data_IF_754866675308
#
_entry.id   IF_754866675308
#
_cell.length_a   1.000
_cell.length_b   1.000
_cell.length_c   1.000
_cell.angle_alpha   90.00
_cell.angle_beta   90.00
_cell.angle_gamma   90.00
#
_symmetry.space_group_name_H-M   'P 1'
#
loop_
_entity.id
_entity.type
_entity.pdbx_description
1 polymer ?
#
# COMPACT_ATOMS: atom_id res chain seq x y z
N UNK A 1 19.05 10.47 -11.23
CA UNK A 1 19.77 8.82 -10.65
C UNK A 1 18.75 8.26 -10.84
N UNK A 2 18.78 6.73 -10.22
CA UNK A 2 17.25 6.08 -10.29
C UNK A 2 18.36 5.69 -8.79
N UNK A 3 17.48 5.85 -7.78
CA UNK A 3 16.98 5.28 -6.57
C UNK A 3 16.27 4.54 -5.95
N UNK A 4 16.98 3.54 -5.02
CA UNK A 4 16.07 2.94 -4.17
C UNK A 4 15.79 3.55 -2.56
N UNK A 5 14.72 3.41 -1.93
CA UNK A 5 14.45 3.79 -0.57
C UNK A 5 15.61 4.01 0.41
N UNK A 6 16.83 2.79 0.36
CA UNK A 6 18.19 3.61 1.34
C UNK A 6 18.89 4.56 0.43
N UNK A 7 18.91 4.67 -0.46
CA UNK A 7 19.40 5.59 -1.07
C UNK A 7 19.26 7.18 -1.34
N UNK A 8 17.78 7.28 -1.58
CA UNK A 8 16.78 8.39 -1.34
C UNK A 8 16.89 9.05 0.33
N UNK A 9 17.18 7.78 1.49
CA UNK A 9 16.65 8.23 2.55
C UNK A 9 18.67 9.19 2.76
N UNK A 10 19.70 8.18 2.24
CA UNK A 10 20.77 8.88 2.05
C UNK A 10 20.93 10.23 1.91
N UNK A 11 20.21 10.26 0.90
CA UNK A 11 21.03 11.47 -0.03
C UNK A 11 20.28 12.48 0.87
N UNK A 12 18.85 12.51 1.57
CA UNK A 12 18.20 13.70 2.29
C UNK A 12 18.84 14.03 3.42
N UNK A 13 19.37 12.33 3.65
CA UNK A 13 19.89 12.71 5.50
C UNK A 13 21.50 13.76 5.43
N UNK A 14 22.07 14.02 3.99
CA UNK A 14 23.68 14.58 3.82
C UNK A 14 23.32 15.88 3.61
N UNK A 15 21.83 16.15 2.96
CA UNK A 15 21.42 17.22 2.65
C UNK A 15 21.64 18.09 1.55
N UNK A 16 22.19 16.77 0.31
CA UNK A 16 22.27 17.06 -0.95
C UNK A 16 21.23 16.98 -1.69
N UNK A 17 20.31 17.96 -1.89
CA UNK A 17 19.47 17.86 -2.65
C UNK A 17 19.27 17.87 -3.80
N UNK A 18 18.50 16.97 -4.43
CA UNK A 18 18.09 17.47 -6.18
C UNK A 18 17.27 18.23 -6.51
N UNK A 19 17.65 18.78 -7.63
CA UNK A 19 16.81 20.22 -8.24
C UNK A 19 15.17 19.36 -8.35
N UNK A 20 14.58 17.96 -8.55
CA UNK A 20 14.00 17.24 -8.81
C UNK A 20 14.05 16.08 -8.57
N UNK A 21 12.69 15.46 -8.01
CA UNK A 21 12.49 13.88 -7.39
C UNK A 21 11.14 13.74 -8.16
N UNK A 22 11.67 11.97 -8.44
CA UNK A 22 9.90 11.55 -8.70
C UNK A 22 9.97 10.50 -8.26
N UNK A 23 8.76 10.64 -7.54
CA UNK A 23 8.85 9.44 -5.90
C UNK A 23 7.86 8.91 -6.62
N UNK A 24 7.64 7.55 -7.02
CA UNK A 24 6.70 6.47 -7.64
C UNK A 24 6.72 5.11 -7.30
N UNK A 25 5.93 4.36 -7.36
CA UNK A 25 5.71 2.89 -6.90
C UNK A 25 4.34 2.31 -6.01
N UNK A 26 4.14 1.39 -5.56
CA UNK A 26 2.70 0.75 -4.90
C UNK A 26 2.98 0.97 -3.72
N UNK A 27 3.76 2.17 -3.27
CA UNK A 27 3.82 2.47 -1.59
C UNK A 27 3.46 3.42 -1.18
N UNK A 28 2.03 4.05 -1.27
CA UNK A 28 1.79 5.47 -1.07
C UNK A 28 1.97 5.87 0.36
N UNK A 29 2.31 5.43 1.33
CA UNK A 29 2.76 6.26 2.22
C UNK A 29 4.61 6.48 2.42
N UNK A 30 4.73 5.90 1.88
CA UNK A 30 6.58 6.05 1.51
C UNK A 30 6.45 7.31 0.65
N UNK A 31 5.69 7.00 -0.53
CA UNK A 31 6.03 8.37 -1.36
C UNK A 31 5.51 9.53 -0.77
N UNK A 32 4.21 9.38 -0.25
CA UNK A 32 3.78 10.97 0.87
C UNK A 32 5.02 11.26 1.86
N UNK A 33 5.58 10.42 3.16
CA UNK A 33 7.19 9.95 3.70
C UNK A 33 7.94 11.23 3.09
N UNK A 34 8.31 10.85 2.00
CA UNK A 34 9.63 11.45 1.38
C UNK A 34 9.15 12.83 1.08
N UNK A 35 8.32 12.80 0.57
CA UNK A 35 7.90 14.17 -0.30
C UNK A 35 7.68 15.25 1.14
N UNK A 36 7.30 14.93 2.21
CA UNK A 36 7.22 15.91 3.46
C UNK A 36 8.59 15.83 3.83
N UNK A 37 9.68 14.89 3.98
CA UNK A 37 10.77 14.82 4.42
C UNK A 37 11.59 15.68 3.92
N UNK A 38 11.30 15.75 2.10
CA UNK A 38 12.17 16.71 1.17
C UNK A 38 11.71 18.08 1.98
N UNK A 39 10.59 18.48 1.64
CA UNK A 39 9.56 19.68 1.58
C UNK A 39 10.12 20.42 3.38
N UNK A 40 10.12 19.07 4.19
CA UNK A 40 10.54 19.80 5.75
C UNK A 40 12.34 20.69 5.60
N UNK A 41 13.26 19.17 5.16
CA UNK A 41 14.37 19.76 4.81
C UNK A 41 15.02 20.81 4.11
N UNK A 42 13.99 21.17 3.24
CA UNK A 42 14.22 22.48 2.21
C UNK A 42 13.81 23.59 2.44
N UNK A 43 12.45 23.24 2.89
CA UNK A 43 11.97 24.91 3.50
C UNK A 43 12.04 24.90 4.95
N UNK A 44 12.56 26.06 5.50
CA UNK A 44 12.37 26.79 7.07
C UNK A 44 11.17 26.83 7.16
N UNK A 45 10.68 26.24 8.56
CA UNK A 45 9.28 26.45 9.06
C UNK A 45 8.37 27.73 9.07
N UNK A 46 9.43 28.66 9.58
CA UNK A 46 8.81 29.74 9.75
C UNK A 46 8.36 30.51 8.14
N UNK A 47 9.16 30.21 6.95
CA UNK A 47 8.76 30.41 5.61
C UNK A 47 8.52 29.50 4.75
N UNK A 48 7.34 28.90 5.56
CA UNK A 48 6.77 27.56 4.87
C UNK A 48 5.22 28.14 3.94
N UNK A 49 4.57 29.47 4.11
CA UNK A 49 3.92 29.39 3.64
C UNK A 49 4.06 30.30 2.33
N UNK A 50 5.31 30.74 1.91
CA UNK A 50 5.70 31.28 1.23
C UNK A 50 6.98 30.56 0.09
N UNK A 51 7.58 29.62 0.52
CA UNK A 51 8.42 28.74 -0.31
C UNK A 51 8.08 27.04 -0.26
N UNK A 52 7.03 26.91 0.32
CA UNK A 52 6.25 25.34 0.10
C UNK A 52 4.99 25.48 -0.94
N UNK A 53 4.74 25.07 -1.98
CA UNK A 53 3.92 25.27 -2.77
C UNK A 53 3.35 23.41 -2.67
N UNK A 54 2.31 23.28 -2.82
CA UNK A 54 1.62 21.78 -2.78
C UNK A 54 0.45 21.88 -3.53
N UNK A 55 0.74 21.17 -4.87
CA UNK A 55 0.08 21.29 -5.77
C UNK A 55 -0.83 20.12 -6.60
N UNK A 56 -2.08 20.18 -6.51
CA UNK A 56 -2.92 18.62 -6.98
C UNK A 56 -2.73 18.58 -8.53
N UNK A 57 -1.88 18.38 -9.23
CA UNK A 57 -1.27 17.91 -10.38
C UNK A 57 -2.33 17.43 -12.02
N UNK A 58 -3.78 17.40 -11.08
CA UNK A 58 -4.37 17.12 -12.24
C UNK A 58 -5.20 18.05 -12.21
N UNK A 59 -5.13 19.26 -11.56
CA UNK A 59 -5.26 20.59 -12.06
C UNK A 59 -4.25 21.81 -12.54
N UNK A 60 -3.27 20.97 -12.34
CA UNK A 60 -2.34 22.26 -12.24
C UNK A 60 -1.67 22.03 -13.84
N UNK A 61 -1.86 23.60 -14.68
CA UNK A 61 -1.21 24.07 -15.89
C UNK A 61 0.18 23.94 -15.87
N UNK A 62 0.95 24.07 -16.66
CA UNK A 62 2.27 23.92 -17.11
C UNK A 62 2.49 25.72 -17.23
N UNK A 63 1.65 26.70 -16.64
CA UNK A 63 2.42 28.08 -16.12
C UNK A 63 1.96 28.22 -15.11
N UNK A 64 0.49 27.62 -13.97
CA UNK A 64 0.71 27.28 -12.76
C UNK A 64 2.02 26.73 -12.32
N UNK A 65 2.40 26.01 -12.92
CA UNK A 65 3.76 25.21 -12.07
C UNK A 65 4.98 25.54 -12.80
N UNK A 66 5.11 26.38 -13.64
CA UNK A 66 6.43 27.26 -14.09
C UNK A 66 6.37 28.44 -13.24
N UNK A 67 5.36 29.41 -12.70
CA UNK A 67 4.96 30.11 -11.61
C UNK A 67 5.55 29.68 -10.23
N UNK A 68 4.91 28.75 -10.25
CA UNK A 68 6.20 28.35 -8.22
C UNK A 68 7.08 27.77 -8.20
N UNK A 69 7.69 27.09 -9.88
CA UNK A 69 8.97 26.08 -9.70
C UNK A 69 10.20 27.25 -9.61
N UNK A 70 9.85 28.47 -10.65
CA UNK A 70 10.79 29.38 -11.03
C UNK A 70 10.83 30.52 -9.89
N UNK A 71 9.82 30.55 -8.94
CA UNK A 71 9.85 31.88 -7.80
C UNK A 71 10.90 31.58 -7.36
N UNK A 72 12.19 32.70 -6.76
CA UNK A 72 12.81 32.44 -5.73
C UNK A 72 12.23 32.44 -4.20
N UNK A 73 13.28 31.76 -3.31
CA UNK A 73 12.83 31.61 -2.01
C UNK A 73 12.92 33.16 -1.54
N UNK A 74 11.69 33.59 -0.33
CA UNK A 74 11.65 34.17 0.46
C UNK A 74 13.01 34.10 1.65
N UNK A 75 13.65 34.96 1.79
CA UNK A 75 14.70 34.93 3.16
C UNK A 75 15.40 34.13 3.19
N UNK A 76 15.94 33.62 1.71
CA UNK A 76 17.19 32.73 1.58
C UNK A 76 16.26 31.03 1.62
N UNK A 77 17.49 29.72 2.03
CA UNK A 77 17.28 28.71 1.80
C UNK A 77 16.05 27.95 0.03
N UNK A 78 15.69 27.41 0.31
CA UNK A 78 14.70 26.63 -0.88
C UNK A 78 13.17 27.24 -0.85
N UNK A 79 13.05 26.77 -2.21
CA UNK A 79 11.62 26.80 -2.50
C UNK A 79 11.23 25.24 -2.80
N UNK A 80 10.32 24.61 -2.14
CA UNK A 80 9.95 23.45 -2.49
C UNK A 80 8.66 23.65 -3.19
N UNK A 81 8.22 22.50 -4.12
CA UNK A 81 7.01 22.12 -4.90
C UNK A 81 6.89 21.08 -4.61
N UNK A 82 5.85 20.62 -4.18
CA UNK A 82 5.45 18.91 -4.47
C UNK A 82 4.02 19.20 -5.00
N UNK A 83 4.09 18.32 -6.29
CA UNK A 83 2.93 18.28 -7.14
C UNK A 83 2.59 16.71 -6.99
N UNK A 84 1.34 16.19 -6.80
CA UNK A 84 0.52 15.18 -6.75
C UNK A 84 0.09 14.34 -8.25
N UNK A 85 0.32 13.42 -8.66
CA UNK A 85 0.01 12.77 -9.67
C UNK A 85 -0.32 13.86 -11.08
N UNK A 86 0.84 15.05 -11.37
CA UNK A 86 1.11 15.87 -12.48
C UNK A 86 1.07 14.37 -13.59
N UNK A 87 0.41 14.84 -14.75
CA UNK A 87 0.28 14.40 -15.88
C UNK A 87 1.51 13.78 -16.78
N UNK A 88 2.20 13.56 -15.81
CA UNK A 88 3.88 13.27 -16.64
C UNK A 88 3.64 12.39 -17.74
N UNK A 89 3.07 11.41 -18.03
CA UNK A 89 3.07 10.69 -19.21
C UNK A 89 2.64 11.07 -20.52
N UNK A 90 1.59 12.38 -20.58
CA UNK A 90 1.13 12.92 -21.65
C UNK A 90 2.80 14.21 -22.20
N UNK A 91 3.58 14.27 -21.35
CA UNK A 91 4.58 14.97 -21.72
C UNK A 91 5.69 14.37 -22.59
N UNK A 92 5.41 13.26 -22.94
CA UNK A 92 5.88 12.53 -23.84
C UNK A 92 5.43 12.08 -25.16
N UNK A 93 5.48 13.49 -26.23
CA UNK A 93 5.26 12.52 -27.70
C UNK A 93 5.16 11.20 -28.21
N UNK A 94 4.65 10.82 -28.77
CA UNK A 94 4.74 9.44 -29.97
C UNK A 94 5.94 9.07 -30.43
N UNK A 95 6.87 10.41 -30.83
CA UNK A 95 8.02 10.11 -31.22
C UNK A 95 9.26 10.25 -29.68
N UNK A 96 8.94 10.13 -28.67
CA UNK A 96 9.35 9.97 -27.65
C UNK A 96 10.20 11.08 -27.40
N UNK A 97 9.87 12.60 -28.22
CA UNK A 97 10.45 14.18 -27.53
C UNK A 97 9.25 14.44 -26.27
N UNK A 98 10.48 14.93 -25.41
CA UNK A 98 9.48 15.70 -24.66
C UNK A 98 9.09 16.71 -25.19
N UNK A 99 7.60 17.45 -23.88
CA UNK A 99 7.10 18.93 -24.30
C UNK A 99 8.16 19.68 -24.18
N UNK A 100 7.91 21.14 -25.09
CA UNK A 100 8.95 21.83 -25.20
C UNK A 100 8.60 23.09 -24.23
N UNK A 101 7.21 23.16 -23.85
CA UNK A 101 7.42 24.33 -22.36
C UNK A 101 7.76 23.42 -21.06
N UNK A 102 7.33 21.98 -20.90
CA UNK A 102 8.15 21.59 -19.98
C UNK A 102 9.67 21.72 -19.75
N UNK A 103 10.01 20.91 -20.89
CA UNK A 103 11.42 21.00 -21.13
C UNK A 103 12.10 22.75 -20.68
N UNK A 104 11.77 23.94 -21.38
CA UNK A 104 11.27 25.09 -21.03
C UNK A 104 11.66 25.30 -19.34
N UNK A 105 10.86 24.91 -18.87
CA UNK A 105 10.56 25.17 -17.49
C UNK A 105 11.56 24.14 -16.75
N UNK A 106 11.97 22.88 -16.74
CA UNK A 106 13.18 22.54 -16.29
C UNK A 106 14.54 22.97 -16.60
N UNK A 107 14.85 23.23 -17.62
CA UNK A 107 16.33 23.34 -18.20
C UNK A 107 16.57 25.03 -17.31
N UNK A 108 14.95 25.63 -17.37
CA UNK A 108 15.59 26.77 -16.28
C UNK A 108 15.28 26.82 -14.53
N UNK A 109 15.19 25.72 -14.19
CA UNK A 109 14.63 25.72 -12.52
C UNK A 109 15.96 26.22 -11.89
N UNK A 110 15.62 27.10 -10.58
CA UNK A 110 16.78 27.53 -10.19
C UNK A 110 17.53 26.17 -9.24
N UNK A 111 18.98 27.04 -8.84
CA UNK A 111 19.48 25.97 -7.63
C UNK A 111 19.14 25.68 -6.72
N UNK A 112 18.05 27.01 -6.55
CA UNK A 112 17.26 27.04 -4.88
C UNK A 112 16.00 26.34 -4.77
N UNK A 113 15.51 25.64 -5.98
CA UNK A 113 14.21 24.93 -6.23
C UNK A 113 14.63 23.57 -6.02
N UNK A 114 13.42 22.87 -5.32
CA UNK A 114 13.43 21.55 -5.01
C UNK A 114 11.46 20.67 -5.74
N UNK A 115 11.72 20.60 -6.94
CA UNK A 115 10.60 20.28 -7.29
C UNK A 115 9.87 18.52 -7.22
N UNK A 116 8.96 18.63 -6.90
CA UNK A 116 9.41 17.20 -6.04
C UNK A 116 7.72 16.47 -6.66
N UNK A 117 7.69 15.67 -7.81
CA UNK A 117 6.14 15.03 -8.67
C UNK A 117 6.26 13.53 -7.27
N UNK A 118 4.86 13.53 -7.05
CA UNK A 118 4.41 12.24 -6.26
C UNK A 118 3.67 11.79 -6.85
N UNK A 119 3.64 10.49 -7.49
CA UNK A 119 2.77 9.75 -8.31
C UNK A 119 2.51 8.70 -8.18
N UNK A 120 1.13 8.60 -7.10
CA UNK A 120 0.03 7.83 -6.49
C UNK A 120 -0.62 7.17 -7.60
N UNK A 121 -0.95 7.43 -9.14
CA UNK A 121 -1.82 6.70 -9.49
C UNK A 121 -0.73 5.64 -10.43
N UNK A 122 -1.52 4.74 -10.55
CA UNK A 122 -0.86 3.20 -11.11
C UNK A 122 -0.17 3.72 -12.52
N UNK A 123 1.29 3.35 -12.22
CA UNK A 123 1.94 3.48 -13.66
C UNK A 123 3.04 2.26 -14.47
N UNK A 124 2.19 1.65 -15.37
CA UNK A 124 3.22 1.02 -16.18
C UNK A 124 4.40 1.48 -16.25
N UNK A 125 5.26 0.86 -15.32
CA UNK A 125 6.73 0.71 -15.51
C UNK A 125 7.46 0.38 -16.84
N UNK A 126 6.57 -1.01 -17.24
CA UNK A 126 7.04 -1.48 -18.60
C UNK A 126 7.33 -0.47 -19.76
N UNK A 127 6.02 1.02 -19.87
CA UNK A 127 5.33 1.82 -20.70
C UNK A 127 6.88 2.53 -21.56
N UNK A 128 7.08 3.02 -22.49
CA UNK A 128 8.32 3.89 -23.15
C UNK A 128 8.00 4.81 -22.55
N UNK A 129 7.21 5.30 -22.76
CA UNK A 129 7.20 7.10 -22.45
C UNK A 129 7.59 7.04 -21.27
N UNK A 130 7.05 6.46 -20.18
CA UNK A 130 7.78 6.35 -18.47
C UNK A 130 8.96 6.04 -18.54
N UNK A 131 9.73 5.40 -19.20
CA UNK A 131 11.20 5.32 -19.10
C UNK A 131 11.83 6.44 -20.08
N UNK A 132 11.19 6.61 -20.67
CA UNK A 132 12.14 7.94 -21.28
C UNK A 132 12.18 9.26 -20.48
N UNK A 133 10.71 9.97 -20.14
CA UNK A 133 10.31 10.62 -18.78
C UNK A 133 11.72 10.19 -17.84
N UNK A 134 11.82 9.21 -17.23
CA UNK A 134 12.37 8.87 -15.81
C UNK A 134 14.09 9.29 -16.52
N UNK A 135 14.51 8.53 -17.89
CA UNK A 135 15.80 9.03 -18.11
C UNK A 135 15.78 10.92 -18.53
N UNK A 136 14.99 11.57 -19.08
CA UNK A 136 15.01 12.85 -19.28
C UNK A 136 15.04 13.64 -18.06
N UNK A 137 14.18 13.07 -16.68
CA UNK A 137 14.79 13.50 -15.73
C UNK A 137 16.17 13.28 -15.00
N UNK A 138 16.71 12.14 -15.00
CA UNK A 138 17.84 11.94 -14.61
C UNK A 138 18.94 12.60 -15.41
N UNK A 139 18.74 12.88 -16.71
CA UNK A 139 19.72 13.31 -17.56
C UNK A 139 19.87 15.22 -17.36
N UNK A 140 18.77 15.49 -16.43
CA UNK A 140 18.54 16.81 -15.81
C UNK A 140 19.18 17.29 -13.97
N UNK A 141 20.19 15.64 -13.85
CA UNK A 141 20.15 15.81 -12.17
C UNK A 141 19.19 15.47 -11.31
N UNK A 142 17.90 15.11 -11.79
CA UNK A 142 17.07 14.50 -10.69
C UNK A 142 16.96 13.32 -10.37
N UNK A 143 15.95 13.02 -9.02
CA UNK A 143 16.86 11.52 -8.77
C UNK A 143 14.80 10.90 -8.96
N UNK A 144 15.21 9.76 -9.25
CA UNK A 144 13.32 8.91 -9.86
C UNK A 144 14.08 7.76 -8.82
N UNK A 145 12.87 7.73 -7.64
CA UNK A 145 13.19 6.97 -6.50
C UNK A 145 11.45 6.16 -6.66
N UNK A 146 11.94 4.45 -6.68
CA UNK A 146 10.97 3.66 -6.60
C UNK A 146 10.28 3.24 -4.92
N UNK A 147 9.34 3.54 -4.63
CA UNK A 147 8.92 3.52 -3.62
C UNK A 147 8.15 2.10 -3.34
N UNK A 148 8.69 0.81 -3.17
CA UNK A 148 7.75 -0.54 -3.37
C UNK A 148 7.08 -1.02 -1.57
N UNK A 149 6.10 -1.07 -2.28
CA UNK A 149 5.49 -2.36 -1.24
C UNK A 149 6.43 -3.18 0.34
N UNK A 150 6.84 -3.01 1.50
CA UNK A 150 7.73 -3.84 2.05
C UNK A 150 6.66 -5.42 2.12
N UNK A 151 8.01 -6.09 2.06
CA UNK A 151 7.45 -7.61 2.65
C UNK A 151 7.32 -7.69 3.94
N UNK A 152 6.82 -8.66 4.76
CA UNK A 152 5.79 -9.08 6.26
C UNK A 152 7.54 -9.05 6.79
N UNK A 153 8.57 -9.43 6.45
CA UNK A 153 9.90 -9.59 7.35
C UNK A 153 10.31 -8.04 7.52
N UNK A 154 10.15 -6.72 6.36
CA UNK A 154 10.57 -5.70 6.69
C UNK A 154 9.47 -4.85 7.29
N UNK A 155 8.05 -4.99 7.48
CA UNK A 155 6.80 -4.67 8.38
C UNK A 155 7.51 -5.01 9.80
N UNK A 156 7.46 -6.43 9.95
CA UNK A 156 7.91 -6.82 11.31
C UNK A 156 9.42 -6.24 12.03
N UNK A 157 10.29 -5.93 11.50
CA UNK A 157 11.70 -5.12 11.70
C UNK A 157 11.06 -3.70 12.05
N UNK A 158 10.15 -3.26 10.78
CA UNK A 158 9.71 -1.58 11.35
C UNK A 158 8.90 -1.46 12.60
N UNK A 159 8.13 -2.53 12.68
CA UNK A 159 7.04 -2.85 14.01
C UNK A 159 8.19 -2.82 15.59
N UNK A 160 9.00 -3.94 15.37
CA UNK A 160 9.92 -3.70 16.16
C UNK A 160 10.92 -2.42 16.38
N UNK A 161 11.91 -2.26 15.37
CA UNK A 161 12.33 -0.85 15.62
C UNK A 161 11.90 0.40 16.10
N UNK A 162 10.47 0.58 15.65
CA UNK A 162 9.35 1.60 15.95
C UNK A 162 8.86 1.73 17.52
N UNK A 163 8.60 0.61 18.41
CA UNK A 163 8.32 0.38 19.27
C UNK A 163 9.42 0.91 19.63
N UNK A 164 10.47 -0.06 19.74
CA UNK A 164 11.78 0.37 20.79
C UNK A 164 12.29 1.73 20.74
N UNK A 165 12.24 2.35 19.66
CA UNK A 165 12.00 4.03 19.96
C UNK A 165 11.17 4.78 20.71
N UNK A 166 9.52 4.06 20.70
CA UNK A 166 9.08 4.85 22.14
C UNK A 166 9.02 3.73 23.20
N UNK A 167 10.32 3.51 23.75
CA UNK A 167 10.49 2.58 24.84
C UNK A 167 10.35 1.90 25.27
N UNK A 168 9.31 1.06 24.17
CA UNK A 168 8.75 -0.24 24.06
C UNK A 168 9.13 -1.12 23.53
N UNK A 169 9.41 -2.81 24.14
CA UNK A 169 9.35 -3.92 22.97
C UNK A 169 8.65 -4.74 22.84
N UNK A 170 9.09 -5.36 21.65
CA UNK A 170 7.81 -5.86 20.87
C UNK A 170 8.48 -7.33 20.58
N UNK A 171 7.98 -8.65 20.69
CA UNK A 171 8.48 -9.67 20.26
C UNK A 171 8.48 -10.08 18.72
N UNK A 172 9.05 -10.56 17.89
CA UNK A 172 9.28 -10.72 16.49
C UNK A 172 7.70 -11.53 16.35
N UNK A 173 7.34 -12.43 16.94
CA UNK A 173 6.35 -13.07 17.33
C UNK A 173 4.65 -12.46 17.04
N UNK A 174 4.71 -11.19 18.39
CA UNK A 174 3.68 -10.30 18.81
C UNK A 174 3.50 -9.30 17.47
N UNK A 175 4.71 -9.30 16.92
CA UNK A 175 5.02 -8.32 15.80
C UNK A 175 4.16 -9.04 14.72
N UNK A 176 4.49 -10.32 14.29
CA UNK A 176 3.60 -10.82 13.00
C UNK A 176 2.75 -10.77 13.63
N UNK A 177 2.09 -11.04 14.61
CA UNK A 177 0.46 -10.94 15.08
C UNK A 177 -0.16 -9.46 15.10
N UNK A 178 0.35 -8.45 15.30
CA UNK A 178 -0.16 -7.61 14.95
C UNK A 178 -0.08 -7.08 13.48
N UNK A 179 1.05 -7.24 12.76
CA UNK A 179 0.41 -7.11 11.21
C UNK A 179 -0.57 -8.11 10.76
N UNK A 180 -0.86 -9.10 11.67
CA UNK A 180 -2.07 -10.34 11.23
C UNK A 180 -3.01 -9.05 11.24
N UNK A 181 -3.34 -8.92 12.65
CA UNK A 181 -4.73 -8.02 13.04
C UNK A 181 -4.79 -7.03 12.23
N UNK A 182 -3.84 -6.43 12.36
CA UNK A 182 -3.60 -4.56 11.87
C UNK A 182 -3.91 -4.55 10.03
N UNK A 183 -3.28 -5.60 9.72
CA UNK A 183 -3.22 -5.34 7.96
C UNK A 183 -1.39 -4.87 7.48
N UNK A 184 -1.48 -4.85 6.11
CA UNK A 184 -0.23 -4.78 5.92
C UNK A 184 -0.02 -2.52 5.15
N UNK A 185 -1.14 -2.22 5.33
CA UNK A 185 -0.90 -0.91 5.17
C UNK A 185 -0.35 -0.16 6.14
N UNK A 186 0.72 0.52 6.05
CA UNK A 186 2.40 1.01 6.83
C UNK A 186 1.29 2.25 7.86
N UNK A 187 0.26 3.18 6.84
CA UNK A 187 -0.17 4.15 7.56
C UNK A 187 -0.77 3.98 9.04
N UNK A 188 -1.89 3.08 8.63
CA UNK A 188 -2.97 2.22 9.47
C UNK A 188 -1.99 1.55 10.68
N UNK A 189 -1.27 0.72 10.70
CA UNK A 189 -0.24 0.04 11.26
C UNK A 189 1.05 0.86 12.00
N UNK A 190 1.21 2.00 11.86
CA UNK A 190 2.14 3.08 12.31
C UNK A 190 0.98 3.39 13.75
N UNK A 191 -0.33 3.91 12.81
CA UNK A 191 -1.11 4.48 13.85
C UNK A 191 -1.32 3.78 15.34
N UNK A 192 -1.47 2.45 14.71
CA UNK A 192 -2.25 1.56 15.89
C UNK A 192 -0.82 0.93 16.60
N UNK A 193 0.59 0.99 16.37
CA UNK A 193 1.80 0.51 17.31
C UNK A 193 1.61 1.62 18.13
N UNK A 194 1.28 3.21 17.36
CA UNK A 194 1.50 4.23 18.28
C UNK A 194 0.55 3.95 19.48
N UNK A 195 -0.55 3.92 18.85
CA UNK A 195 -1.92 3.64 20.59
C UNK A 195 -1.44 2.99 20.99
N UNK A 196 -0.57 1.20 20.68
CA UNK A 196 -0.64 0.66 21.86
C UNK A 196 0.60 0.35 22.53
N UNK A 197 1.77 1.29 21.78
CA UNK A 197 3.08 1.91 22.67
C UNK A 197 2.42 2.48 23.64
N UNK A 198 1.35 3.93 23.28
CA UNK A 198 1.21 4.75 24.32
C UNK A 198 0.48 3.72 25.08
N UNK A 199 -0.59 3.29 24.77
CA UNK A 199 -1.34 2.22 26.02
C UNK A 199 -0.42 1.36 26.75
N UNK A 200 0.88 0.64 26.50
CA UNK A 200 1.93 -0.37 27.80
C UNK A 200 2.34 1.15 28.12
N UNK A 201 2.72 2.41 27.48
CA UNK A 201 3.84 3.27 28.56
C UNK A 201 5.28 2.91 27.85
N UNK A 202 5.49 1.74 28.77
CA UNK A 202 6.87 1.02 28.46
C UNK A 202 6.69 -0.55 29.10
N UNK A 203 8.06 -0.88 28.62
CA UNK A 203 8.00 -2.79 29.16
C UNK A 203 7.91 -3.48 27.51
N UNK A 204 7.42 -4.58 27.78
CA UNK A 204 7.13 -5.56 26.15
C UNK A 204 5.87 -5.73 26.15
N UNK A 205 5.73 -5.40 24.59
CA UNK A 205 3.92 -5.23 24.52
C UNK A 205 3.86 -6.61 23.80
N UNK A 206 2.97 -7.22 24.27
CA UNK A 206 1.91 -8.43 24.29
C UNK A 206 0.87 -8.24 23.40
N UNK A 207 0.41 -10.29 23.24
CA UNK A 207 -1.04 -9.70 22.53
C UNK A 207 -2.17 -9.39 22.98
N UNK A 208 -1.99 -9.30 24.50
CA UNK A 208 -3.40 -8.68 25.37
C UNK A 208 -3.06 -7.53 24.86
N UNK A 209 -2.08 -6.46 25.33
CA UNK A 209 -2.25 -5.40 24.79
C UNK A 209 -2.29 -5.06 23.63
N UNK A 210 -2.23 -5.53 22.21
CA UNK A 210 -2.51 -5.95 20.88
C UNK A 210 -4.28 -5.33 21.11
N UNK A 211 -4.67 -6.78 21.43
CA UNK A 211 -6.26 -6.88 21.07
C UNK A 211 -6.90 -5.51 22.39
N UNK A 212 -6.45 -5.29 23.27
CA UNK A 212 -7.01 -4.42 23.86
C UNK A 212 -7.65 -2.70 23.57
N UNK A 213 -6.11 -2.62 22.42
CA UNK A 213 -6.26 -1.38 21.54
C UNK A 213 -5.89 -1.26 20.33
N UNK A 214 -5.80 -1.99 19.50
CA UNK A 214 -5.58 -2.08 17.80
C UNK A 214 -6.84 -2.31 17.53
N UNK A 215 -7.00 -1.65 16.73
CA UNK A 215 -8.22 -2.02 15.96
C UNK A 215 -7.69 -3.21 14.81
N UNK A 216 -8.28 -3.96 14.59
CA UNK A 216 -8.25 -5.50 13.69
C UNK A 216 -9.14 -4.39 12.45
N UNK A 217 -8.28 -4.68 11.66
CA UNK A 217 -8.92 -4.40 10.07
C UNK A 217 -10.16 -5.49 9.63
N UNK A 218 -10.68 -4.93 8.63
CA UNK A 218 -12.04 -5.28 8.14
C UNK A 218 -11.57 -7.11 7.20
N UNK A 219 -10.23 -7.17 6.97
CA UNK A 219 -9.78 -8.01 5.97
C UNK A 219 -9.21 -8.91 7.12
N UNK A 220 -8.41 -8.55 8.35
CA UNK A 220 -7.71 -9.57 9.59
C UNK A 220 -8.99 -10.19 10.36
N UNK A 221 -10.19 -9.56 10.34
CA UNK A 221 -11.51 -10.34 10.47
C UNK A 221 -12.04 -11.39 9.63
N UNK A 222 -12.54 -10.98 8.16
CA UNK A 222 -12.93 -11.61 7.48
C UNK A 222 -11.47 -13.22 7.49
N UNK A 223 -10.05 -12.64 7.15
CA UNK A 223 -9.41 -13.89 7.20
C UNK A 223 -9.34 -14.72 8.60
N UNK A 224 -10.10 -14.11 9.71
CA UNK A 224 -10.19 -15.22 10.62
C UNK A 224 -11.08 -16.00 10.15
N UNK A 225 -12.48 -15.59 10.42
CA UNK A 225 -13.56 -15.58 9.53
C UNK A 225 -13.21 -16.66 8.13
N UNK A 226 -12.82 -16.79 7.32
CA UNK A 226 -12.20 -17.90 6.35
C UNK A 226 -11.76 -19.35 7.39
N UNK A 227 -10.40 -18.92 8.22
CA UNK A 227 -9.75 -19.66 9.05
C UNK A 227 -10.79 -20.84 9.90
N UNK A 228 -12.33 -20.03 10.66
CA UNK A 228 -12.57 -20.73 11.25
C UNK A 228 -13.76 -22.05 10.24
N UNK A 229 -13.97 -21.42 9.18
CA UNK A 229 -14.69 -22.45 7.99
C UNK A 229 -13.59 -23.76 7.85
N UNK A 230 -12.32 -23.26 7.50
CA UNK A 230 -11.49 -24.18 7.27
C UNK A 230 -11.19 -24.92 7.89
N UNK A 231 -11.45 -24.73 9.40
CA UNK A 231 -10.90 -25.79 10.44
C UNK A 231 -12.49 -25.84 10.73
N UNK A 232 -13.18 -25.94 10.21
CA UNK A 232 -14.98 -26.57 10.40
C UNK A 232 -15.43 -25.88 11.93
N UNK A 233 -14.98 -24.77 12.20
CA UNK A 233 -15.49 -24.22 13.63
C UNK A 233 -16.31 -23.51 13.42
N UNK A 234 -17.66 -23.85 13.63
CA UNK A 234 -19.03 -23.04 12.92
C UNK A 234 -19.63 -21.86 14.26
N UNK A 235 -19.12 -22.29 15.48
CA UNK A 235 -19.65 -21.20 16.08
C UNK A 235 -18.46 -20.13 16.03
N UNK A 236 -17.32 -19.84 15.76
CA UNK A 236 -16.18 -18.56 16.08
C UNK A 236 -16.35 -18.27 14.50
N UNK A 237 -17.15 -18.91 13.95
CA UNK A 237 -17.18 -18.67 12.37
C UNK A 237 -18.64 -17.30 12.37
N UNK A 238 -19.58 -18.04 12.31
CA UNK A 238 -21.25 -17.50 12.82
C UNK A 238 -20.66 -16.06 13.76
N UNK A 239 -20.07 -15.96 15.44
CA UNK A 239 -19.50 -15.24 16.02
C UNK A 239 -18.57 -14.05 15.32
N UNK A 240 -17.57 -14.57 14.41
CA UNK A 240 -17.02 -13.56 13.78
C UNK A 240 -17.68 -12.88 12.83
N UNK A 241 -18.52 -13.53 11.88
CA UNK A 241 -19.70 -12.51 10.92
C UNK A 241 -20.69 -12.12 11.66
N UNK A 242 -21.07 -12.13 13.13
CA UNK A 242 -22.15 -11.73 13.69
C UNK A 242 -21.70 -10.08 13.81
N UNK A 243 -19.81 -10.11 14.12
CA UNK A 243 -19.22 -9.32 14.76
C UNK A 243 -19.24 -8.24 13.87
N UNK A 244 -18.39 -8.62 12.01
CA UNK A 244 -18.71 -7.64 11.40
C UNK A 244 -19.99 -7.16 11.49
N UNK A 245 -21.11 -7.49 11.22
CA UNK A 245 -22.40 -6.77 10.95
C UNK A 245 -22.37 -6.16 12.44
N UNK A 246 -22.08 -5.99 13.55
CA UNK A 246 -22.33 -5.19 14.38
C UNK A 246 -21.55 -3.78 14.38
N UNK A 247 -20.14 -4.08 13.89
CA UNK A 247 -19.55 -3.08 13.56
C UNK A 247 -20.14 -2.25 12.17
N UNK A 248 -21.17 -2.67 11.37
CA UNK A 248 -21.29 -2.44 10.42
C UNK A 248 -20.65 -2.71 8.97
N UNK A 249 -19.45 -2.86 9.25
CA UNK A 249 -19.14 -3.53 7.94
C UNK A 249 -19.88 -4.02 6.72
N UNK A 250 -20.29 -3.24 5.47
CA UNK A 250 -20.96 -3.59 4.35
C UNK A 250 -20.60 -4.79 3.48
N UNK A 251 -21.71 -5.80 3.33
CA UNK A 251 -21.66 -7.39 2.97
C UNK A 251 -20.87 -7.39 2.17
N UNK A 252 -20.74 -6.80 1.12
CA UNK A 252 -20.50 -6.72 -0.39
C UNK A 252 -18.79 -6.70 0.05
N UNK A 253 -18.44 -6.07 0.81
CA UNK A 253 -16.86 -5.94 0.96
C UNK A 253 -16.49 -7.30 1.89
N UNK A 254 -17.29 -7.39 2.90
CA UNK A 254 -17.01 -9.06 3.42
C UNK A 254 -16.72 -10.20 2.38
N UNK A 255 -17.64 -9.68 1.54
CA UNK A 255 -18.01 -11.27 0.51
C UNK A 255 -16.64 -11.29 -0.30
N UNK A 256 -16.00 -10.02 -0.59
CA UNK A 256 -15.27 -9.49 -1.44
C UNK A 256 -13.50 -10.09 -0.72
N UNK A 257 -13.64 -9.74 0.69
CA UNK A 257 -12.44 -10.37 0.86
C UNK A 257 -12.50 -11.70 1.15
N UNK A 258 -13.57 -12.22 1.68
CA UNK A 258 -14.20 -14.03 1.49
C UNK A 258 -13.60 -14.71 0.54
N UNK A 259 -13.84 -14.17 -0.63
CA UNK A 259 -13.91 -14.75 -2.04
C UNK A 259 -12.48 -14.79 -2.32
N UNK A 260 -11.77 -13.52 -2.28
CA UNK A 260 -10.36 -13.73 -2.33
C UNK A 260 -9.36 -14.65 -1.87
N UNK A 261 -9.88 -14.76 -0.31
CA UNK A 261 -9.61 -16.12 -0.06
C UNK A 261 -9.69 -17.37 -0.62
N UNK A 262 -10.80 -17.61 -1.30
CA UNK A 262 -10.62 -18.93 -1.51
C UNK A 262 -10.12 -18.90 -3.29
N UNK A 263 -10.14 -17.88 -3.59
CA UNK A 263 -9.64 -17.79 -4.92
C UNK A 263 -8.03 -18.08 -5.15
N UNK A 264 -7.44 -17.04 -3.79
CA UNK A 264 -5.81 -17.59 -4.03
C UNK A 264 -5.56 -19.13 -3.31
N UNK A 265 -6.28 -19.72 -2.56
CA UNK A 265 -6.25 -21.18 -2.34
C UNK A 265 -6.62 -21.91 -3.58
N UNK A 266 -7.81 -21.88 -4.45
CA UNK A 266 -7.90 -22.70 -5.77
C UNK A 266 -6.66 -22.41 -6.56
N UNK A 267 -5.96 -21.08 -6.84
CA UNK A 267 -4.84 -20.43 -7.60
C UNK A 267 -3.56 -21.31 -7.14
N UNK A 268 -3.47 -21.06 -6.16
CA UNK A 268 -2.10 -22.12 -5.10
C UNK A 268 -2.54 -23.76 -5.60
N UNK A 269 -3.70 -24.26 -5.35
CA UNK A 269 -4.10 -25.77 -5.60
C UNK A 269 -3.74 -26.33 -7.25
N UNK A 270 -4.81 -25.24 -8.04
CA UNK A 270 -4.60 -25.50 -9.32
C UNK A 270 -2.76 -25.25 -9.55
N UNK A 271 -1.56 -24.54 -9.39
CA UNK A 271 -0.67 -24.24 -9.72
C UNK A 271 0.27 -25.70 -9.16
N UNK A 272 -0.01 -26.15 -8.07
CA UNK A 272 0.90 -27.03 -7.16
C UNK A 272 0.21 -28.50 -8.59
N UNK A 273 -0.82 -28.52 -8.50
CA UNK A 273 -1.53 -29.82 -9.17
C UNK A 273 -1.05 -30.12 -10.56
N UNK A 274 -0.43 -29.04 -10.99
CA UNK A 274 0.63 -28.86 -12.46
C UNK A 274 1.92 -29.25 -12.09
N UNK A 275 2.05 -29.43 -10.85
CA UNK A 275 4.25 -29.60 -10.63
C UNK A 275 4.72 -28.40 -10.43
N UNK A 276 3.96 -26.99 -10.47
CA UNK A 276 4.47 -25.71 -10.44
C UNK A 276 4.67 -25.14 -9.39
N UNK A 277 5.86 -24.46 -8.74
CA UNK A 277 5.90 -24.25 -7.21
C UNK A 277 4.75 -23.28 -7.20
N UNK A 278 4.74 -22.74 -6.06
CA UNK A 278 3.35 -21.78 -5.88
C UNK A 278 3.90 -20.45 -5.63
N UNK A 279 5.28 -20.38 -5.59
CA UNK A 279 6.08 -19.20 -5.46
C UNK A 279 5.71 -18.26 -7.01
N UNK A 280 5.41 -19.43 -8.18
CA UNK A 280 5.50 -18.95 -9.42
C UNK A 280 4.28 -17.93 -9.53
N UNK A 281 3.18 -18.26 -8.87
CA UNK A 281 2.11 -17.39 -8.73
C UNK A 281 2.13 -15.49 -8.75
N UNK A 282 3.09 -15.28 -8.26
CA UNK A 282 3.72 -14.12 -8.27
C UNK A 282 4.25 -13.20 -9.89
N UNK A 283 4.60 -14.27 -10.40
CA UNK A 283 5.11 -14.07 -11.79
C UNK A 283 3.72 -14.25 -12.93
N UNK A 284 3.13 -14.93 -12.74
CA UNK A 284 1.17 -14.89 -13.26
C UNK A 284 0.29 -14.10 -12.89
N UNK A 285 0.59 -13.78 -11.60
CA UNK A 285 -0.26 -12.44 -11.04
C UNK A 285 0.42 -11.61 -10.17
N UNK A 286 1.23 -11.00 -10.86
CA UNK A 286 1.73 -9.21 -10.04
C UNK A 286 1.03 -8.71 -9.63
N UNK A 287 -0.16 -8.33 -9.60
CA UNK A 287 -0.54 -7.29 -9.24
C UNK A 287 -1.18 -7.99 -7.93
N UNK A 288 -1.54 -9.16 -8.14
CA UNK A 288 -1.91 -9.85 -6.82
C UNK A 288 -0.91 -10.25 -5.65
N UNK A 289 0.42 -10.69 -6.01
CA UNK A 289 1.11 -11.44 -4.84
C UNK A 289 2.34 -11.05 -5.22
N UNK A 290 2.90 -9.66 -5.93
CA UNK A 290 5.01 -9.24 -5.78
C UNK A 290 4.74 -8.56 -4.62
N UNK A 291 5.76 -9.21 -3.98
CA UNK A 291 5.79 -8.51 -2.26
C UNK A 291 4.76 -8.94 -1.80
N UNK A 292 4.17 -10.21 -1.84
CA UNK A 292 2.94 -10.20 -0.63
C UNK A 292 3.10 -11.86 -0.87
N UNK A 293 4.23 -12.74 -0.62
CA UNK A 293 4.37 -14.46 -0.28
C UNK A 293 3.81 -14.99 0.55
N UNK A 294 3.30 -14.08 1.84
CA UNK A 294 2.54 -14.57 2.57
C UNK A 294 1.20 -15.12 2.48
N UNK A 295 0.29 -14.40 1.44
CA UNK A 295 -0.78 -14.59 1.04
C UNK A 295 -0.28 -16.25 0.17
N UNK A 296 0.51 -16.24 -0.70
CA UNK A 296 0.52 -17.87 -1.11
C UNK A 296 0.92 -18.74 -0.28
N UNK A 297 1.60 -18.42 0.97
CA UNK A 297 1.75 -19.16 2.46
C UNK A 297 0.62 -19.96 3.37
N UNK A 298 0.05 -18.58 3.14
CA UNK A 298 -1.67 -19.10 3.65
C UNK A 298 -2.51 -19.17 3.39
N UNK A 299 -2.53 -19.09 1.53
CA UNK A 299 -3.59 -19.96 0.79
C UNK A 299 -2.88 -21.48 0.55
N UNK A 300 -1.98 -21.30 0.51
CA UNK A 300 -1.30 -22.85 0.85
C UNK A 300 -1.63 -23.56 1.70
N UNK A 301 -1.49 -23.04 3.17
CA UNK A 301 -1.79 -23.89 4.19
C UNK A 301 -3.29 -23.86 4.78
N UNK A 302 -4.32 -22.98 3.96
CA UNK A 302 -5.40 -23.07 4.22
C UNK A 302 -6.21 -24.04 3.23
N UNK A 303 -6.00 -23.79 2.31
CA UNK A 303 -6.33 -25.05 1.11
C UNK A 303 -5.74 -26.30 0.66
N UNK A 304 -5.12 -26.74 2.06
CA UNK A 304 -4.07 -27.84 1.90
C UNK A 304 -5.25 -29.17 1.72
N UNK A 305 -5.85 -28.71 2.99
CA UNK A 305 -7.42 -29.89 3.13
C UNK A 305 -8.14 -29.98 1.95
N UNK A 306 -8.59 -29.00 1.10
CA UNK A 306 -9.47 -29.02 -0.27
C UNK A 306 -8.66 -29.50 -1.61
N UNK A 307 -9.74 -30.25 -1.71
CA UNK A 307 -9.74 -30.48 -3.75
C UNK A 307 -9.82 -29.20 -4.52
N UNK A 308 -9.55 -29.78 -5.69
CA UNK A 308 -9.53 -28.12 -6.74
C UNK A 308 -11.57 -28.28 -6.88
N UNK A 309 -11.84 -28.99 -6.53
CA UNK A 309 -13.28 -29.69 -6.93
C UNK A 309 -14.07 -28.96 -5.80
N UNK A 310 -13.72 -28.83 -4.69
CA UNK A 310 -14.43 -28.31 -3.53
C UNK A 310 -13.70 -27.09 -3.81
N UNK A 311 -13.26 -26.49 -4.04
CA UNK A 311 -12.70 -25.35 -3.87
C UNK A 311 -13.46 -24.37 -5.25
N UNK A 312 -13.45 -25.22 -6.35
CA UNK A 312 -14.56 -24.98 -7.34
C UNK A 312 -16.24 -24.77 -6.88
N UNK A 313 -16.10 -25.57 -6.18
CA UNK A 313 -17.44 -25.61 -5.67
C UNK A 313 -17.69 -24.29 -4.63
N UNK A 314 -17.04 -24.09 -3.99
CA UNK A 314 -17.15 -22.85 -2.97
C UNK A 314 -16.74 -21.63 -3.62
N UNK A 315 -16.18 -21.39 -4.70
CA UNK A 315 -16.22 -20.56 -5.49
C UNK A 315 -17.35 -19.78 -6.07
N UNK A 316 -18.13 -21.18 -6.61
CA UNK A 316 -19.74 -21.09 -7.40
C UNK A 316 -20.32 -20.76 -6.21
N UNK A 317 -20.56 -21.40 -4.78
CA UNK A 317 -21.30 -20.58 -3.74
C UNK A 317 -20.95 -19.19 -3.61
N UNK A 318 -19.67 -18.90 -3.38
CA UNK A 318 -19.52 -17.37 -3.35
C UNK A 318 -19.88 -16.30 -4.47
N UNK A 319 -20.17 -17.31 -5.50
CA UNK A 319 -20.59 -15.96 -6.60
C UNK A 319 -22.15 -15.98 -6.73
N UNK A 320 -22.56 -16.97 -5.98
CA UNK A 320 -23.61 -16.83 -6.05
C UNK A 320 -24.25 -16.04 -5.39
N UNK A 321 -23.63 -16.17 -4.09
CA UNK A 321 -23.83 -14.95 -3.18
C UNK A 321 -23.80 -13.48 -3.07
N UNK A 322 -22.49 -13.46 -3.98
CA UNK A 322 -22.33 -11.80 -4.51
C UNK A 322 -23.64 -11.76 -5.60
N UNK A 323 -23.88 -12.66 -6.44
CA UNK A 323 -25.23 -12.12 -7.41
C UNK A 323 -26.45 -11.73 -6.64
N UNK A 324 -26.72 -12.22 -5.44
CA UNK A 324 -27.93 -12.02 -4.22
C UNK A 324 -27.77 -10.81 -3.63
N UNK A 325 -26.44 -10.73 -3.30
CA UNK A 325 -26.67 -9.35 -2.49
C UNK A 325 -26.58 -8.41 -3.43
N UNK A 326 -26.14 -8.10 -4.76
CA UNK A 326 -26.49 -7.08 -5.75
C UNK A 326 -27.43 -6.94 -6.57
N UNK A 327 -28.28 -8.32 -6.45
CA UNK A 327 -29.17 -8.10 -7.70
C UNK A 327 -31.23 -8.47 -6.97
N UNK A 328 -30.74 -8.72 -5.47
CA UNK A 328 -32.42 -9.03 -5.03
C UNK A 328 -32.59 -8.23 -3.49
N UNK A 329 -33.30 -8.10 -2.75
CA UNK A 329 -33.90 -7.30 -1.76
C UNK A 329 -33.38 -8.42 -0.50
N UNK A 330 -32.98 -9.61 -0.78
CA UNK A 330 -33.05 -10.47 0.54
C UNK A 330 -32.24 -9.84 1.55
N UNK A 331 -32.02 -10.38 2.95
CA UNK A 331 -31.42 -9.69 4.18
C UNK A 331 -29.81 -10.29 3.78
N UNK A 332 -28.75 -9.22 3.90
CA UNK A 332 -27.97 -9.48 3.01
C UNK A 332 -26.93 -10.53 4.68
N UNK A 333 -27.18 -10.17 5.82
CA UNK A 333 -26.92 -10.92 6.62
C UNK A 333 -27.16 -12.53 6.63
N UNK A 334 -28.52 -12.57 6.52
CA UNK A 334 -29.18 -13.99 6.04
C UNK A 334 -28.45 -14.98 4.79
N UNK A 335 -27.98 -13.90 3.95
CA UNK A 335 -27.37 -14.15 2.78
C UNK A 335 -25.93 -15.19 2.90
N UNK A 336 -24.96 -14.34 3.72
CA UNK A 336 -24.18 -14.50 4.00
C UNK A 336 -23.62 -15.58 5.13
N UNK A 337 -24.94 -15.48 6.23
CA UNK A 337 -24.80 -17.09 7.48
C UNK A 337 -25.54 -18.43 6.18
N UNK A 338 -26.13 -18.21 5.97
CA UNK A 338 -26.52 -19.39 4.64
C UNK A 338 -25.05 -19.67 4.49
N UNK A 339 -24.15 -18.56 3.13
CA UNK A 339 -22.66 -18.67 2.74
C UNK A 339 -21.76 -19.38 3.88
N UNK A 340 -21.94 -18.96 4.98
CA UNK A 340 -20.87 -19.51 5.91
C UNK A 340 -21.34 -21.07 6.58
N UNK A 341 -22.83 -21.49 6.68
CA UNK A 341 -23.04 -22.46 6.55
C UNK A 341 -22.81 -23.77 5.74
N UNK A 342 -22.97 -23.23 4.72
CA UNK A 342 -22.47 -24.21 2.98
C UNK A 342 -21.79 -24.11 2.98
N UNK A 343 -20.20 -23.03 3.36
CA UNK A 343 -18.81 -23.25 3.06
C UNK A 343 -18.10 -24.46 3.84
N UNK A 344 -19.01 -24.51 5.18
CA UNK A 344 -18.41 -25.21 6.62
C UNK A 344 -18.34 -27.05 6.14
N UNK A 345 -19.57 -27.29 4.97
CA UNK A 345 -19.69 -28.54 4.80
C UNK A 345 -18.94 -29.11 3.50
N UNK A 346 -17.96 -27.97 3.16
CA UNK A 346 -17.04 -28.77 2.13
C UNK A 346 -16.11 -29.26 2.60
#
# INVERSE_FOLDING_TARGET
>A
MFFKEEELKKQIKSGDFARIYVLYGDESYLKQYYAELIASKTVEKDFKDFNLHILDGTKTDINTLSDCVLSFPMMGGFTCTVVTDYPLMSLVGDKGKINGDFDTVISQLPETTVLVFKVDSEVDQKNAKWTKLLKYIDSNGGVCAELCKRTSSQLVKLITDSAKRKGCEISREDAYYMLDAVGDDMSTLRNELDKVCAYKKEGTVTRADIDAVAVTSVEAKVFSLSRYIVSGDADNALLTLSNLFKLREEPVAVLGVLSKAYVDMYRVKAIKEKGIPAEKLSEYFPASYRGRSFIITNAARDGAKYSLSSLKNALSMLFDADRRLKSTNEDAKAVLEELVLRLLRI
#
